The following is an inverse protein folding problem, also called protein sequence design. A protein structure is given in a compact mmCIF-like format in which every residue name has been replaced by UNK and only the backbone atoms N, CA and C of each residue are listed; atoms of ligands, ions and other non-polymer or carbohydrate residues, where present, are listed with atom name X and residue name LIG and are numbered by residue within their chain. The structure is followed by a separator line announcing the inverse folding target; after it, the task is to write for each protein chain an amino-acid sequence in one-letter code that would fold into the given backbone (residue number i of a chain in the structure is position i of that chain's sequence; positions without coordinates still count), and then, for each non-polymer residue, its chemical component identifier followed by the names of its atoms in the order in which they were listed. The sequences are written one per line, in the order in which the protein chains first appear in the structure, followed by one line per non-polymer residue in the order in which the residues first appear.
data_IF_837955695480
#
_entry.id   IF_837955695480
#
_cell.length_a   1.000
_cell.length_b   1.000
_cell.length_c   1.000
_cell.angle_alpha   90.00
_cell.angle_beta   90.00
_cell.angle_gamma   90.00
#
_symmetry.space_group_name_H-M   'P 1'
#
loop_
_entity.id
_entity.type
_entity.pdbx_description
1 polymer ?
#
# COMPACT_ATOMS: atom_id res chain seq x y z
N UNK A 1 -17.98 -7.10 16.06
CA UNK A 1 -17.32 -7.58 14.78
C UNK A 1 -15.83 -7.21 15.22
N UNK A 2 -14.52 -8.19 14.98
CA UNK A 2 -13.23 -7.63 14.87
C UNK A 2 -13.18 -7.16 13.88
N UNK A 3 -12.61 -5.59 13.51
CA UNK A 3 -11.85 -4.66 12.27
C UNK A 3 -11.37 -5.82 11.33
N UNK A 4 -11.14 -5.95 9.85
CA UNK A 4 -10.75 -6.07 9.15
C UNK A 4 -9.75 -5.19 8.32
N UNK A 5 -8.90 -5.97 7.84
CA UNK A 5 -7.80 -5.24 6.69
C UNK A 5 -7.41 -6.33 5.51
N UNK A 6 -7.38 -5.40 3.85
CA UNK A 6 -6.34 -6.25 3.20
C UNK A 6 -5.39 -5.11 2.90
N UNK A 7 -4.64 -6.20 2.74
CA UNK A 7 -3.09 -5.77 2.40
C UNK A 7 -2.59 -6.26 0.81
N UNK A 8 -1.93 -5.67 0.28
CA UNK A 8 -1.60 -5.75 -1.45
C UNK A 8 0.13 -6.01 -1.29
N UNK A 9 0.45 -7.82 -1.76
CA UNK A 9 2.12 -7.24 -1.91
C UNK A 9 2.54 -7.81 -0.47
N UNK A 10 1.92 -8.70 0.39
CA UNK A 10 2.52 -9.39 1.46
C UNK A 10 3.90 -10.32 1.39
N UNK A 11 4.31 -10.74 -0.03
CA UNK A 11 5.47 -11.38 -0.28
C UNK A 11 6.89 -11.61 0.60
N UNK A 12 6.54 -10.34 1.63
CA UNK A 12 7.84 -9.94 2.33
C UNK A 12 8.07 -8.38 2.55
N UNK A 13 8.78 -7.90 3.19
CA UNK A 13 9.26 -6.67 3.36
C UNK A 13 8.11 -5.62 4.46
N UNK A 14 7.45 -4.47 4.07
CA UNK A 14 6.95 -4.19 4.76
C UNK A 14 5.50 -4.78 4.97
N UNK A 15 5.16 -5.25 3.77
CA UNK A 15 3.73 -6.45 3.51
C UNK A 15 3.60 -7.25 4.65
N UNK A 16 4.77 -7.67 3.92
CA UNK A 16 4.21 -8.87 5.29
C UNK A 16 4.77 -8.76 6.83
N UNK A 17 5.04 -7.53 7.43
CA UNK A 17 5.48 -7.19 8.83
C UNK A 17 4.15 -6.12 9.29
N UNK A 18 3.20 -5.56 8.19
CA UNK A 18 1.95 -5.37 8.22
C UNK A 18 1.51 -6.36 8.97
N UNK A 19 1.52 -7.49 8.02
CA UNK A 19 0.09 -8.50 8.34
C UNK A 19 0.63 -9.19 9.97
N UNK A 20 1.52 -8.73 10.12
CA UNK A 20 1.83 -9.50 11.57
C UNK A 20 1.28 -8.18 12.24
N UNK A 21 1.60 -7.27 12.07
CA UNK A 21 1.16 -6.39 13.56
C UNK A 21 -0.20 -6.05 13.63
N UNK A 22 -1.24 -5.89 12.21
CA UNK A 22 -2.18 -6.41 12.22
C UNK A 22 -3.17 -7.54 12.67
N UNK A 23 -2.36 -8.88 12.49
CA UNK A 23 -2.68 -10.21 12.88
C UNK A 23 -2.49 -10.16 14.66
N UNK A 24 -1.16 -9.36 15.39
CA UNK A 24 -1.29 -10.08 16.56
C UNK A 24 -2.23 -8.56 17.11
N UNK A 25 -2.47 -7.33 16.61
CA UNK A 25 -3.48 -6.48 17.08
C UNK A 25 -4.95 -7.33 17.11
N UNK A 26 -5.59 -8.51 16.49
CA UNK A 26 -6.98 -8.90 16.20
C UNK A 26 -7.33 -8.95 15.45
N UNK A 27 -6.74 -8.27 14.65
CA UNK A 27 -8.03 -7.74 13.25
C UNK A 27 -8.07 -9.27 12.22
N UNK A 28 -8.75 -8.82 11.36
CA UNK A 28 -9.22 -10.60 10.38
C UNK A 28 -8.37 -9.92 9.22
N UNK A 29 -7.44 -10.47 8.67
CA UNK A 29 -6.65 -10.09 7.63
C UNK A 29 -6.85 -10.97 6.88
N UNK A 30 -6.93 -9.96 5.74
CA UNK A 30 -6.81 -10.39 4.33
C UNK A 30 -4.98 -9.80 3.46
N UNK A 31 -4.37 -11.10 3.40
CA UNK A 31 -2.99 -10.76 3.02
C UNK A 31 -2.54 -10.89 1.60
N UNK A 32 -2.39 -10.71 0.59
CA UNK A 32 -2.04 -10.42 -0.98
C UNK A 32 -0.79 -10.59 -1.61
N UNK A 33 -1.00 -11.93 -2.37
CA UNK A 33 0.76 -12.08 -2.36
C UNK A 33 0.32 -12.92 -4.63
N UNK A 34 1.25 -12.60 -5.28
CA UNK A 34 1.34 -12.97 -6.75
C UNK A 34 1.25 -14.86 -6.02
N UNK A 35 2.45 -15.11 -5.52
CA UNK A 35 1.83 -16.57 -4.91
C UNK A 35 1.84 -16.44 -3.65
N UNK A 36 0.54 -17.30 -3.32
CA UNK A 36 -0.23 -17.73 -1.97
C UNK A 36 0.25 -18.68 -1.62
N UNK A 37 1.17 -19.25 -2.30
CA UNK A 37 2.14 -20.45 -1.37
C UNK A 37 3.51 -19.62 -0.96
N UNK A 38 3.64 -18.34 -1.22
CA UNK A 38 5.13 -18.33 -0.84
C UNK A 38 5.45 -18.48 0.78
N UNK A 39 6.90 -19.06 1.09
CA UNK A 39 6.93 -19.62 2.33
C UNK A 39 6.92 -18.40 3.64
N UNK A 40 7.26 -17.24 3.45
CA UNK A 40 7.24 -16.61 4.56
C UNK A 40 5.25 -16.16 4.56
N UNK A 41 4.34 -16.15 3.92
CA UNK A 41 3.32 -16.48 4.08
C UNK A 41 2.92 -17.41 5.02
N UNK A 42 3.31 -18.66 4.22
CA UNK A 42 2.64 -20.02 5.20
C UNK A 42 3.32 -20.25 6.92
N UNK A 43 4.14 -19.31 6.78
CA UNK A 43 4.74 -19.51 8.57
C UNK A 43 3.83 -18.20 9.28
N UNK A 44 3.02 -17.34 8.95
CA UNK A 44 2.20 -16.65 9.06
C UNK A 44 0.82 -16.91 9.29
N UNK A 45 0.41 -17.66 8.47
CA UNK A 45 -1.19 -18.55 8.56
C UNK A 45 -1.33 -19.56 9.75
N UNK A 46 0.12 -20.31 9.80
CA UNK A 46 0.42 -21.25 11.34
C UNK A 46 0.62 -19.99 12.22
N UNK A 47 0.61 -18.80 12.32
CA UNK A 47 0.40 -18.08 13.70
C UNK A 47 -0.55 -17.42 14.04
N UNK A 48 -1.46 -17.37 13.40
CA UNK A 48 -2.70 -16.37 13.08
C UNK A 48 -3.98 -16.65 12.63
N UNK A 49 -4.48 -17.46 13.59
CA UNK A 49 -6.18 -17.78 12.99
C UNK A 49 -7.08 -17.26 12.47
N UNK A 50 -6.92 -16.05 12.50
CA UNK A 50 -7.85 -14.91 11.62
C UNK A 50 -6.55 -14.00 10.07
N UNK A 51 -5.86 -14.98 9.96
CA UNK A 51 -5.33 -14.54 8.39
C UNK A 51 -5.88 -15.49 7.53
N UNK A 52 -6.54 -14.93 6.06
CA UNK A 52 -6.29 -15.25 4.97
C UNK A 52 -5.61 -15.09 3.60
N UNK A 53 -4.91 -16.16 2.93
CA UNK A 53 -3.87 -15.55 1.90
C UNK A 53 -4.78 -15.77 0.69
N UNK A 54 -4.37 -15.18 -0.21
CA UNK A 54 -5.61 -14.72 -1.29
C UNK A 54 -4.51 -14.90 -2.58
N UNK A 55 -4.46 -15.52 -3.45
CA UNK A 55 -3.63 -14.89 -4.93
C UNK A 55 -3.89 -13.18 -5.71
N UNK A 56 -3.13 -12.27 -5.76
CA UNK A 56 -3.75 -11.20 -6.05
C UNK A 56 -2.70 -10.36 -6.79
N UNK A 57 -2.51 -10.47 -8.66
CA UNK A 57 -1.31 -9.90 -8.79
C UNK A 57 -2.07 -8.60 -9.18
N UNK A 58 -1.26 -7.37 -8.66
CA UNK A 58 -2.36 -5.91 -8.60
C UNK A 58 -1.88 -5.39 -10.40
N UNK A 59 -1.30 -6.06 -11.21
CA UNK A 59 -0.96 -6.05 -12.85
C UNK A 59 -2.11 -6.48 -13.52
N UNK A 60 -2.70 -7.84 -12.97
CA UNK A 60 -4.01 -8.72 -13.64
C UNK A 60 -5.18 -8.56 -13.11
N UNK A 61 -5.88 -7.23 -13.76
CA UNK A 61 -7.52 -7.47 -13.42
C UNK A 61 -8.06 -8.85 -12.79
N UNK A 62 -8.20 -9.87 -13.68
CA UNK A 62 -8.58 -11.05 -13.70
C UNK A 62 -8.76 -11.89 -12.05
N UNK A 63 -7.14 -11.74 -11.82
CA UNK A 63 -6.82 -11.65 -9.99
C UNK A 63 -7.38 -11.10 -8.80
N UNK A 64 -7.31 -9.96 -9.42
CA UNK A 64 -8.24 -8.98 -8.30
C UNK A 64 -9.53 -9.39 -8.11
N UNK A 65 -10.33 -9.02 -9.12
CA UNK A 65 -11.77 -9.72 -9.57
C UNK A 65 -12.13 -11.05 -8.90
N UNK A 66 -11.11 -11.88 -9.12
CA UNK A 66 -11.30 -13.38 -8.28
C UNK A 66 -11.07 -13.46 -6.73
N UNK A 67 -10.05 -12.55 -6.33
CA UNK A 67 -9.79 -12.13 -5.09
C UNK A 67 -11.02 -11.42 -4.33
N UNK A 68 -11.81 -10.25 -4.86
CA UNK A 68 -12.64 -9.63 -4.50
C UNK A 68 -14.03 -10.54 -4.59
N UNK A 69 -14.45 -11.53 -5.65
CA UNK A 69 -15.77 -12.52 -5.57
C UNK A 69 -15.11 -13.36 -4.11
N UNK A 70 -14.18 -13.76 -4.07
CA UNK A 70 -13.99 -14.73 -2.48
C UNK A 70 -14.51 -13.98 -1.78
N UNK A 71 -14.31 -12.56 -1.67
CA UNK A 71 -14.72 -11.87 -0.25
C UNK A 71 -15.50 -11.34 -0.45
N UNK A 72 -16.85 -11.52 -1.34
CA UNK A 72 -17.85 -10.94 -1.37
C UNK A 72 -19.70 -10.63 -0.49
N UNK A 73 -19.31 -11.40 0.85
CA UNK A 73 -19.48 -10.90 2.00
C UNK A 73 -18.86 -10.65 2.77
N UNK A 74 -17.56 -10.34 2.88
CA UNK A 74 -16.98 -9.46 3.57
C UNK A 74 -16.97 -8.02 3.72
N UNK A 75 -16.86 -7.32 4.90
CA UNK A 75 -16.31 -5.81 5.05
C UNK A 75 -15.18 -6.04 5.29
N UNK A 76 -14.36 -4.45 4.34
CA UNK A 76 -12.93 -4.08 4.55
C UNK A 76 -12.60 -3.00 5.21
N UNK A 77 -12.61 -3.17 6.33
CA UNK A 77 -12.42 -1.27 7.22
C UNK A 77 -11.36 -0.56 6.78
N UNK A 78 -10.09 -1.17 6.51
CA UNK A 78 -9.06 -0.78 6.26
C UNK A 78 -8.33 -1.64 4.61
N UNK A 79 -8.31 -1.28 3.69
CA UNK A 79 -7.28 -1.12 2.59
C UNK A 79 -6.28 -0.96 2.81
N UNK A 80 -4.88 -1.72 2.66
CA UNK A 80 -3.07 -0.68 1.94
C UNK A 80 -3.34 -1.56 1.12
N UNK A 81 -2.94 -0.39 0.24
CA UNK A 81 -2.32 -0.43 -1.41
C UNK A 81 -0.51 -0.44 -0.78
N UNK A 82 -0.14 -1.69 -0.84
CA UNK A 82 1.11 -1.76 -0.55
C UNK A 82 2.42 -2.07 -1.48
N UNK A 83 1.76 -2.92 -2.53
CA UNK A 83 2.26 -3.57 -3.74
C UNK A 83 2.87 -2.40 -4.28
N UNK A 84 3.94 -2.54 -4.88
CA UNK A 84 4.91 -1.43 -5.71
C UNK A 84 5.93 -2.08 -6.22
N UNK A 85 6.68 -1.59 -7.50
CA UNK A 85 7.64 -1.78 -8.34
C UNK A 85 8.43 -0.52 -8.22
N UNK A 86 9.89 -0.98 -8.41
CA UNK A 86 10.94 -0.34 -8.40
C UNK A 86 11.93 -0.42 -9.67
N UNK A 87 11.72 -0.23 -10.71
CA UNK A 87 12.33 -0.73 -12.21
C UNK A 87 13.86 0.46 -11.98
N UNK A 88 14.69 -0.50 -12.80
CA UNK A 88 16.07 0.14 -12.30
C UNK A 88 16.71 -0.18 -11.33
N UNK A 89 18.13 1.00 -10.87
CA UNK A 89 18.71 0.81 -9.78
C UNK A 89 18.66 2.13 -8.91
N UNK A 90 17.93 2.98 -9.84
CA UNK A 90 17.38 4.00 -9.26
C UNK A 90 18.61 5.38 -9.35
N UNK A 91 19.77 5.35 -9.71
CA UNK A 91 21.07 6.12 -10.00
C UNK A 91 21.07 6.54 -11.42
N UNK A 92 20.91 5.99 -12.07
CA UNK A 92 20.45 6.25 -13.77
C UNK A 92 20.23 7.69 -13.73
N UNK A 93 21.42 8.16 -14.78
CA UNK A 93 21.42 9.98 -15.49
C UNK A 93 20.06 9.50 -16.50
N UNK A 94 19.27 10.75 -16.08
CA UNK A 94 18.03 10.76 -17.55
C UNK A 94 18.36 9.84 -18.51
N UNK A 95 19.08 10.45 -19.32
CA UNK A 95 19.70 9.97 -20.53
C UNK A 95 20.01 8.41 -20.95
N UNK A 96 20.67 7.82 -19.66
CA UNK A 96 20.13 6.20 -19.71
C UNK A 96 19.39 5.17 -19.26
N UNK A 97 17.99 6.34 -19.31
CA UNK A 97 16.73 5.58 -18.75
C UNK A 97 16.18 4.80 -19.85
N UNK A 98 15.76 3.52 -19.27
CA UNK A 98 14.67 2.88 -20.42
C UNK A 98 13.34 3.71 -19.92
N UNK A 99 12.78 4.36 -21.26
CA UNK A 99 11.23 4.77 -20.65
C UNK A 99 9.92 3.80 -20.21
N UNK A 100 10.43 2.50 -21.02
CA UNK A 100 9.92 1.50 -20.54
C UNK A 100 9.62 1.14 -18.77
N UNK A 101 10.45 1.83 -17.63
CA UNK A 101 10.47 1.71 -16.44
C UNK A 101 9.10 2.40 -16.20
N UNK A 102 9.10 3.26 -16.94
CA UNK A 102 7.96 4.59 -16.58
C UNK A 102 6.50 3.74 -16.42
N UNK A 103 6.55 2.82 -17.93
CA UNK A 103 5.21 2.08 -18.26
C UNK A 103 4.98 1.01 -16.62
N UNK A 104 6.09 0.15 -16.47
CA UNK A 104 6.26 -0.54 -15.75
C UNK A 104 5.95 0.11 -14.15
N UNK A 105 6.45 1.16 -13.83
CA UNK A 105 6.53 1.45 -12.82
C UNK A 105 4.56 2.15 -12.41
N UNK A 106 4.46 2.83 -13.45
CA UNK A 106 3.30 3.44 -13.35
C UNK A 106 1.98 2.11 -13.33
N UNK A 107 2.12 0.77 -14.06
CA UNK A 107 1.29 -0.07 -14.27
C UNK A 107 1.18 -0.48 -12.75
N UNK A 108 1.84 -0.60 -11.75
CA UNK A 108 1.98 -1.48 -10.81
C UNK A 108 1.65 -0.50 -9.56
N UNK A 109 2.13 0.73 -9.58
CA UNK A 109 2.00 1.73 -8.65
C UNK A 109 1.05 2.98 -8.72
N UNK A 110 0.04 2.70 -9.57
CA UNK A 110 -0.58 3.72 -9.94
C UNK A 110 -1.90 3.22 -10.54
N UNK A 111 -1.77 2.11 -11.90
CA UNK A 111 -2.69 1.17 -12.26
C UNK A 111 -3.50 0.77 -11.54
N UNK A 112 -2.31 -0.59 -10.75
CA UNK A 112 -2.59 -1.58 -9.81
C UNK A 112 -3.54 -1.15 -8.59
N UNK A 113 -3.43 0.34 -7.89
CA UNK A 113 -4.12 0.82 -6.67
C UNK A 113 -4.82 1.03 -7.40
N UNK A 114 -5.68 1.66 -8.40
CA UNK A 114 -6.55 2.12 -8.63
C UNK A 114 -7.60 0.57 -9.53
N UNK A 115 -6.99 -0.12 -10.11
CA UNK A 115 -7.68 -1.71 -10.05
C UNK A 115 -8.10 -1.92 -8.63
N UNK A 116 -7.25 -2.22 -7.40
CA UNK A 116 -7.58 -3.14 -6.24
C UNK A 116 -8.52 -2.25 -5.94
N UNK A 117 -8.73 -0.73 -5.44
CA UNK A 117 -9.38 -0.09 -5.17
C UNK A 117 -10.87 0.11 -5.61
N UNK A 118 -10.99 0.35 -6.99
CA UNK A 118 -12.21 0.18 -7.37
C UNK A 118 -12.74 -1.51 -7.02
N UNK A 119 -12.03 -2.41 -7.46
CA UNK A 119 -12.61 -4.02 -7.46
C UNK A 119 -13.14 -4.13 -5.43
N UNK A 120 -12.49 -3.25 -4.66
CA UNK A 120 -12.98 -3.48 -3.25
C UNK A 120 -13.96 -2.46 -2.90
N UNK A 121 -13.99 -1.57 -3.50
CA UNK A 121 -15.36 -0.27 -3.20
C UNK A 121 -16.36 -0.68 -2.71
N UNK A 122 -16.99 -1.89 -2.95
CA UNK A 122 -18.17 -2.65 -2.67
C UNK A 122 -17.97 -2.56 -1.27
N UNK A 123 -16.25 -3.51 -0.98
CA UNK A 123 -16.31 -3.61 0.80
C UNK A 123 -16.03 -2.76 1.46
N UNK A 124 -15.53 -1.95 0.98
CA UNK A 124 -15.39 -0.31 1.96
C UNK A 124 -16.55 0.37 2.29
N UNK A 125 -17.44 0.46 1.32
CA UNK A 125 -19.01 0.99 1.47
C UNK A 125 -19.74 0.25 2.21
N UNK A 126 -19.34 -0.75 2.81
CA UNK A 126 -20.11 -1.45 3.81
C UNK A 126 -19.53 -1.60 5.65
N UNK A 127 -18.50 -1.10 5.45
CA UNK A 127 -17.86 -0.55 6.48
C UNK A 127 -18.16 1.20 7.30
N UNK A 128 -18.36 0.97 8.55
CA UNK A 128 -18.71 2.63 8.92
C UNK A 128 -17.04 3.72 9.31
N UNK A 129 -16.05 2.59 9.43
CA UNK A 129 -14.69 3.28 9.13
C UNK A 129 -13.94 2.86 8.31
N UNK A 130 -14.75 3.03 7.00
CA UNK A 130 -13.57 2.98 5.72
C UNK A 130 -12.31 3.06 5.71
N UNK A 131 -11.18 2.76 5.18
CA UNK A 131 -10.02 4.00 5.54
C UNK A 131 -9.36 3.01 4.02
N UNK A 132 -8.51 4.06 3.39
CA UNK A 132 -7.48 3.34 2.28
C UNK A 132 -6.08 4.19 2.55
N UNK A 133 -4.98 3.91 3.22
CA UNK A 133 -3.54 3.40 2.81
C UNK A 133 -2.77 3.73 1.63
N UNK A 134 -2.79 4.04 0.77
CA UNK A 134 -1.99 4.37 -0.36
C UNK A 134 -0.13 4.09 0.24
N UNK A 135 0.57 2.92 -0.36
CA UNK A 135 2.03 2.82 0.56
C UNK A 135 2.41 3.99 -0.47
N UNK A 136 2.87 5.57 -0.36
CA UNK A 136 3.67 6.02 -1.18
C UNK A 136 5.21 6.10 -1.00
N UNK A 137 5.93 7.15 -1.10
CA UNK A 137 7.25 7.38 -0.47
C UNK A 137 7.49 8.71 -0.63
N UNK A 138 8.34 9.40 0.31
CA UNK A 138 8.99 10.98 0.17
C UNK A 138 9.36 10.97 -1.23
N UNK A 139 10.33 10.11 -1.74
CA UNK A 139 10.28 10.73 -3.34
C UNK A 139 9.11 10.63 -4.38
N UNK A 140 7.86 10.56 -3.87
CA UNK A 140 6.87 11.04 -4.35
C UNK A 140 6.45 12.54 -4.35
N UNK A 141 7.22 13.04 -3.27
CA UNK A 141 6.97 14.69 -2.84
C UNK A 141 7.76 15.77 -4.01
N UNK A 142 6.69 16.29 -4.77
CA UNK A 142 7.19 17.14 -5.34
C UNK A 142 7.92 18.35 -5.08
N UNK A 143 7.24 19.05 -3.52
CA UNK A 143 7.85 20.07 -3.08
C UNK A 143 9.34 20.15 -2.21
N UNK A 144 9.41 18.56 -1.64
CA UNK A 144 11.19 18.08 -1.45
C UNK A 144 12.14 17.50 -2.06
N UNK A 145 11.91 17.67 -3.76
CA UNK A 145 12.68 16.88 -5.05
C UNK A 145 13.86 17.56 -4.84
N UNK A 146 14.83 17.41 -4.56
CA UNK A 146 16.06 18.23 -4.32
C UNK A 146 17.23 17.64 -5.31
N UNK A 147 17.04 16.03 -5.51
CA UNK A 147 17.61 15.28 -6.39
C UNK A 147 17.23 14.84 -7.74
N UNK A 148 18.21 13.74 -8.34
CA UNK A 148 17.60 13.79 -9.98
C UNK A 148 17.10 11.80 -10.13
N UNK A 149 17.40 11.26 -8.75
CA UNK A 149 17.83 9.77 -8.31
C UNK A 149 15.93 9.34 -8.86
N UNK A 150 15.76 7.92 -9.35
CA UNK A 150 14.56 7.29 -8.89
C UNK A 150 13.84 8.37 -9.21
N UNK A 151 13.68 8.35 -10.90
CA UNK A 151 12.82 9.04 -11.83
C UNK A 151 11.77 8.03 -11.86
N UNK A 152 11.35 6.78 -12.80
CA UNK A 152 10.09 6.10 -13.41
C UNK A 152 9.32 5.96 -11.82
N UNK A 153 9.99 5.92 -10.52
CA UNK A 153 9.51 5.46 -9.16
C UNK A 153 8.89 6.99 -8.54
N UNK A 154 9.83 7.99 -8.37
CA UNK A 154 9.46 8.93 -7.87
C UNK A 154 8.39 9.29 -8.57
N UNK A 155 8.45 9.80 -9.83
CA UNK A 155 6.93 9.93 -10.79
C UNK A 155 5.46 9.52 -10.75
N UNK A 156 5.99 7.82 -10.72
CA UNK A 156 4.97 6.99 -10.14
C UNK A 156 4.18 6.99 -8.51
N UNK A 157 5.07 7.13 -7.94
CA UNK A 157 4.53 7.70 -6.52
C UNK A 157 4.25 9.24 -6.69
N UNK A 158 4.27 10.21 -6.98
CA UNK A 158 3.75 11.42 -7.41
C UNK A 158 2.18 11.47 -7.77
N UNK A 159 1.99 10.76 -9.17
CA UNK A 159 1.00 10.03 -9.32
C UNK A 159 0.12 9.47 -8.61
N UNK A 160 0.63 8.44 -8.04
CA UNK A 160 0.12 7.85 -6.56
C UNK A 160 -0.30 8.85 -5.44
N UNK A 161 0.22 9.78 -5.24
CA UNK A 161 -0.40 11.22 -4.60
C UNK A 161 -1.56 12.23 -5.26
N UNK A 162 -1.60 12.04 -6.31
CA UNK A 162 -2.39 12.83 -7.20
C UNK A 162 -3.43 12.18 -6.77
N UNK A 163 -3.84 10.62 -7.30
CA UNK A 163 -5.25 9.75 -7.41
C UNK A 163 -5.60 9.74 -5.80
N UNK A 164 -4.71 9.64 -4.93
CA UNK A 164 -4.83 9.76 -3.64
C UNK A 164 -6.12 11.11 -3.19
N UNK A 165 -5.73 12.09 -3.69
CA UNK A 165 -6.27 13.30 -3.31
C UNK A 165 -7.48 13.22 -4.09
N UNK A 166 -7.40 13.04 -5.13
CA UNK A 166 -8.94 12.69 -6.62
C UNK A 166 -9.73 11.57 -5.45
N UNK A 167 -9.35 10.29 -5.25
CA UNK A 167 -10.45 9.13 -4.59
C UNK A 167 -10.76 10.09 -3.05
N UNK A 168 -9.87 10.82 -2.04
CA UNK A 168 -10.63 11.40 -1.39
C UNK A 168 -11.27 12.52 -1.46
N UNK A 169 -11.52 12.94 -2.10
CA UNK A 169 -12.14 13.66 -2.81
C UNK A 169 -13.47 13.83 -3.45
N UNK A 170 -13.33 12.56 -3.93
CA UNK A 170 -14.89 11.54 -4.47
C UNK A 170 -15.48 11.19 -3.03
N UNK A 171 -14.68 10.36 -2.14
CA UNK A 171 -15.33 9.26 -1.48
C UNK A 171 -15.79 10.38 0.22
N UNK A 172 -15.90 11.67 -0.06
CA UNK A 172 -15.49 12.42 1.15
C UNK A 172 -17.31 12.17 1.59
N UNK A 173 -18.32 12.08 0.93
CA UNK A 173 -20.13 12.37 1.34
C UNK A 173 -19.83 10.47 1.75
N UNK A 174 -19.26 9.55 1.27
CA UNK A 174 -19.43 8.49 1.93
C UNK A 174 -18.49 8.30 3.04
N UNK A 175 -17.68 8.96 3.28
CA UNK A 175 -17.15 8.99 4.83
C UNK A 175 -15.84 8.06 4.76
N UNK A 176 -15.37 7.64 3.56
CA UNK A 176 -14.22 6.42 3.03
C UNK A 176 -13.10 7.67 3.30
N UNK A 177 -11.76 7.53 4.12
CA UNK A 177 -10.76 8.08 4.74
C UNK A 177 -9.75 7.64 3.16
N UNK A 178 -9.43 8.62 2.70
CA UNK A 178 -7.94 7.95 1.51
C UNK A 178 -6.87 8.97 1.93
N UNK A 179 -5.33 8.14 2.29
CA UNK A 179 -4.37 8.68 2.73
C UNK A 179 -3.18 8.84 1.60
N UNK A 180 -2.19 9.40 1.67
CA UNK A 180 -0.86 8.20 1.07
C UNK A 180 0.24 8.75 2.00
N UNK A 181 0.90 7.64 2.57
CA UNK A 181 1.61 7.59 3.64
C UNK A 181 3.08 7.31 3.49
N UNK A 182 4.01 7.95 3.39
CA UNK A 182 5.45 7.33 3.52
C UNK A 182 6.25 6.67 4.78
N UNK A 183 6.21 5.24 3.52
CA UNK A 183 6.62 4.01 5.38
C UNK A 183 8.18 4.43 5.86
N UNK A 184 9.11 5.40 5.00
CA UNK A 184 10.20 6.08 5.57
C UNK A 184 10.90 4.73 4.61
N UNK A 185 12.60 4.81 4.83
CA UNK A 185 13.15 4.24 3.84
C UNK A 185 13.67 2.54 5.00
N UNK A 186 13.30 1.81 4.44
CA UNK A 186 13.09 0.77 5.36
C UNK A 186 14.03 -0.79 4.12
N UNK A 187 14.21 -1.52 5.36
CA UNK A 187 15.12 -2.75 4.67
C UNK A 187 14.53 -3.75 3.96
N UNK A 188 14.38 -3.66 3.10
CA UNK A 188 13.80 -4.50 2.40
C UNK A 188 14.43 -5.14 0.95
N UNK A 189 14.33 -5.51 -0.04
CA UNK A 189 14.73 -5.56 -0.90
C UNK A 189 14.87 -4.77 -1.89
N UNK A 190 13.59 -3.82 -2.15
CA UNK A 190 13.73 -2.37 -2.71
C UNK A 190 14.94 -1.41 -1.62
N UNK A 191 14.49 -1.14 -0.65
CA UNK A 191 15.12 -0.17 0.08
C UNK A 191 17.20 -0.47 0.46
N UNK A 192 16.99 -1.65 0.22
CA UNK A 192 18.75 -1.85 0.30
C UNK A 192 19.01 -2.40 2.20
N UNK A 193 20.29 -2.42 1.58
CA UNK A 193 20.71 -2.96 3.63
C UNK A 193 20.63 -1.62 4.29
N UNK A 194 21.46 -0.71 3.36
CA UNK A 194 21.95 0.69 4.38
C UNK A 194 20.64 1.65 5.02
N UNK A 195 19.19 0.85 4.52
CA UNK A 195 17.93 1.74 5.42
C UNK A 195 18.44 1.37 6.60
N UNK A 196 17.85 2.47 7.08
CA UNK A 196 18.12 2.90 8.64
C UNK A 196 17.10 2.11 9.54
N UNK A 197 15.37 1.60 8.67
CA UNK A 197 14.33 1.34 9.14
C UNK A 197 14.23 -0.48 9.22
N UNK A 198 13.90 -1.17 10.22
CA UNK A 198 13.49 -2.47 9.79
C UNK A 198 12.03 -2.20 9.25
N UNK A 199 11.57 -3.41 8.49
CA UNK A 199 10.62 -3.03 8.06
C UNK A 199 9.28 -3.60 9.38
N UNK A 200 9.71 -4.21 10.40
CA UNK A 200 8.79 -4.30 11.55
C UNK A 200 8.64 -2.55 12.43
N UNK A 201 9.92 -2.13 12.60
CA UNK A 201 9.81 -0.59 13.20
C UNK A 201 8.89 0.13 12.23
N UNK A 202 8.59 -0.08 11.02
CA UNK A 202 8.38 0.45 9.75
C UNK A 202 6.35 0.32 9.88
N UNK A 203 6.10 -0.90 9.60
CA UNK A 203 4.89 -1.03 10.30
C UNK A 203 4.18 -1.12 11.68
N UNK A 204 5.02 -1.16 12.93
CA UNK A 204 4.07 -0.47 13.77
C UNK A 204 4.52 0.58 13.66
N UNK A 205 4.80 1.51 12.78
CA UNK A 205 4.64 2.91 12.66
C UNK A 205 3.11 3.33 11.88
N UNK A 206 3.19 2.38 10.64
CA UNK A 206 1.90 2.97 9.85
C UNK A 206 0.97 2.20 10.24
N UNK A 207 1.10 0.54 11.06
CA UNK A 207 -0.31 0.45 12.15
C UNK A 207 -0.75 1.48 13.19
N UNK A 208 0.00 1.90 13.48
CA UNK A 208 -0.69 3.55 14.99
C UNK A 208 -1.82 4.21 13.75
N UNK A 209 -0.68 4.88 12.62
CA UNK A 209 -0.97 5.98 12.10
C UNK A 209 -2.26 5.69 11.24
N UNK A 210 -2.47 4.53 10.25
CA UNK A 210 -3.96 3.68 9.76
C UNK A 210 -4.64 4.03 10.41
N UNK A 211 -4.49 2.97 11.71
CA UNK A 211 -6.11 3.21 12.62
C UNK A 211 -6.35 4.25 13.39
N UNK A 212 -5.13 5.61 13.44
CA UNK A 212 -5.83 6.48 13.70
C UNK A 212 -6.51 7.91 13.11
N UNK A 213 -6.42 7.39 11.59
CA UNK A 213 -7.22 8.14 10.90
C UNK A 213 -8.31 8.74 10.93
N UNK A 214 -8.83 9.72 10.91
CA UNK A 214 -9.72 10.89 10.84
C UNK A 214 -10.08 11.06 9.43
N UNK A 215 -11.63 11.65 9.38
CA UNK A 215 -11.86 12.74 8.20
C UNK A 215 -11.17 13.67 8.06
N UNK A 216 -10.09 14.57 8.64
CA UNK A 216 -9.48 15.76 8.77
C UNK A 216 -8.19 15.40 8.27
N UNK A 217 -8.20 13.94 8.36
CA UNK A 217 -6.77 13.97 7.44
C UNK A 217 -7.00 13.29 5.54
N UNK A 218 -8.16 13.45 5.68
CA UNK A 218 -8.56 12.22 4.37
C UNK A 218 -7.62 13.26 3.36
N UNK A 219 -7.18 12.80 2.34
CA UNK A 219 -6.41 13.63 0.85
C UNK A 219 -5.36 14.35 1.65
N UNK A 220 -4.61 13.71 2.91
CA UNK A 220 -3.37 14.05 2.68
C UNK A 220 -2.41 13.21 2.91
N UNK A 221 -1.18 13.32 2.77
CA UNK A 221 0.18 13.01 2.74
C UNK A 221 0.85 12.81 3.86
N UNK A 222 1.34 12.06 4.26
CA UNK A 222 2.19 11.51 6.18
C UNK A 222 3.11 10.90 5.73
N UNK A 223 4.00 11.04 6.69
CA UNK A 223 5.10 9.99 7.28
C UNK A 223 4.76 8.82 7.71
N UNK A 224 5.55 8.07 8.18
CA UNK A 224 4.65 6.50 8.80
C UNK A 224 4.08 7.05 10.23
N UNK A 225 4.68 8.17 10.68
CA UNK A 225 4.71 8.70 12.26
C UNK A 225 3.59 9.45 12.34
N UNK A 226 2.63 9.77 11.35
CA UNK A 226 1.71 10.77 10.75
C UNK A 226 2.00 11.87 10.67
N UNK A 227 3.21 12.54 10.84
CA UNK A 227 3.52 13.67 10.41
C UNK A 227 3.08 14.37 9.06
N UNK A 228 2.82 15.20 8.94
CA UNK A 228 2.74 15.70 7.45
C UNK A 228 3.76 15.86 6.52
N UNK A 229 3.45 15.31 5.43
CA UNK A 229 4.49 15.69 4.39
C UNK A 229 4.46 16.44 3.12
N UNK A 230 5.18 17.10 2.64
CA UNK A 230 4.73 18.10 1.16
C UNK A 230 4.49 17.38 0.46
N UNK A 231 3.93 17.82 -0.49
CA UNK A 231 2.95 17.03 -2.09
C UNK A 231 4.21 16.95 -2.82
#
# INVERSE_FOLDING_TARGET
MSESVLITGCSGGIGSALVEEFGRAGWKVFATARNADHPELSVLTRKWDNLSILPLDVGRESTILDAAKRLADETIDVLINNAAVFPGDGQEPFETIDPEWFSQAFETNVVGVARVTKAFLPHLRRSVHARIANISSGAGSIGEKEDFHYYPYSVSKAALNMLTRALAAEFRNEKIIVTAISPGWVKTRMGGPSAPLTPRESAQSLFRTITGLTMAQSGRFFGRDGEPYAW
#
